data_IF_919395564694
#
_entry.id   IF_919395564694
#
_cell.length_a   1.000
_cell.length_b   1.000
_cell.length_c   1.000
_cell.angle_alpha   90.00
_cell.angle_beta   90.00
_cell.angle_gamma   90.00
#
_symmetry.space_group_name_H-M   'P 1'
#
loop_
_entity.id
_entity.type
_entity.pdbx_description
1 polymer ?
#
# COMPACT_ATOMS: atom_id res chain seq x y z
N UNK A 1 -31.70 37.39 58.10
CA UNK A 1 -30.34 38.78 58.51
C UNK A 1 -29.23 37.39 57.70
N UNK A 2 -28.59 38.05 56.77
CA UNK A 2 -27.29 37.58 55.94
C UNK A 2 -26.51 36.05 56.73
N UNK A 3 -26.15 35.22 55.45
CA UNK A 3 -25.45 34.05 55.63
C UNK A 3 -23.83 34.68 56.21
N UNK A 4 -23.43 33.63 56.70
CA UNK A 4 -21.67 33.13 56.38
C UNK A 4 -21.41 31.83 57.43
N UNK A 5 -20.82 31.08 56.86
CA UNK A 5 -19.60 30.06 57.16
C UNK A 5 -19.57 29.13 58.28
N UNK A 6 -18.99 27.85 57.93
CA UNK A 6 -18.11 27.40 58.59
C UNK A 6 -18.01 25.78 59.06
N UNK A 7 -17.10 24.49 58.98
CA UNK A 7 -16.88 23.50 59.29
C UNK A 7 -17.53 22.17 58.49
N UNK A 8 -16.65 21.42 57.79
CA UNK A 8 -15.47 20.23 58.18
C UNK A 8 -16.26 19.12 58.58
N UNK A 9 -16.08 17.87 58.00
CA UNK A 9 -14.54 17.62 57.75
C UNK A 9 -14.34 15.56 57.32
N UNK A 10 -13.17 15.17 56.28
CA UNK A 10 -12.84 13.99 56.84
C UNK A 10 -13.92 12.65 55.72
N UNK A 11 -13.13 11.85 54.56
CA UNK A 11 -12.42 11.07 54.72
C UNK A 11 -11.95 10.37 53.50
N UNK A 12 -10.27 10.84 53.46
CA UNK A 12 -9.65 10.20 52.84
C UNK A 12 -9.88 9.27 51.40
N UNK A 13 -9.37 9.07 50.75
CA UNK A 13 -7.82 8.03 49.89
C UNK A 13 -7.32 8.40 49.00
N UNK A 14 -6.34 9.18 48.96
CA UNK A 14 -4.75 7.94 48.60
C UNK A 14 -4.83 7.89 46.90
N UNK A 15 -3.20 8.23 46.93
CA UNK A 15 -2.48 8.11 45.50
C UNK A 15 -2.73 7.64 44.22
N UNK A 16 -1.33 8.12 43.18
CA UNK A 16 -0.77 9.04 42.01
C UNK A 16 -0.87 7.38 41.28
N UNK A 17 -0.70 7.68 40.43
CA UNK A 17 0.11 6.73 39.65
C UNK A 17 -0.72 5.32 39.10
N UNK A 18 -1.31 6.13 37.26
CA UNK A 18 -1.75 5.07 36.44
C UNK A 18 -1.71 5.54 34.61
N UNK A 19 -0.14 5.29 34.36
CA UNK A 19 -0.06 5.33 33.28
C UNK A 19 -0.64 4.75 32.45
N UNK A 20 -1.44 4.91 31.83
CA UNK A 20 -2.47 4.46 30.77
C UNK A 20 -1.49 4.47 29.50
N UNK A 21 -0.87 3.00 29.62
CA UNK A 21 -0.60 2.96 28.38
C UNK A 21 -1.55 2.86 27.44
N UNK A 22 -1.50 3.26 26.44
CA UNK A 22 -2.77 3.30 25.36
C UNK A 22 -2.41 2.26 24.40
N UNK A 23 -2.42 1.27 24.32
CA UNK A 23 -2.91 -0.20 23.97
C UNK A 23 -3.68 0.45 22.93
N UNK A 24 -3.63 1.00 21.54
CA UNK A 24 -4.49 1.01 20.67
C UNK A 24 -5.17 -0.30 19.90
N UNK A 25 -6.12 -0.60 20.96
CA UNK A 25 -6.68 -1.71 20.43
C UNK A 25 -7.81 -1.44 18.87
N UNK A 26 -7.17 -1.45 17.84
CA UNK A 26 -7.91 -0.51 16.42
C UNK A 26 -9.16 -1.36 16.30
N UNK A 27 -9.71 -2.27 17.00
CA UNK A 27 -11.34 -3.04 16.77
C UNK A 27 -11.93 -2.74 17.22
N UNK A 28 -12.62 -0.95 17.15
CA UNK A 28 -13.64 -0.16 17.83
C UNK A 28 -13.90 0.52 16.49
N UNK A 29 -13.43 1.07 15.63
CA UNK A 29 -13.85 2.40 14.84
C UNK A 29 -13.60 2.51 13.33
N UNK A 30 -14.23 1.37 12.70
CA UNK A 30 -14.92 0.58 11.54
C UNK A 30 -16.06 0.55 11.23
N UNK A 31 -17.21 1.61 11.69
CA UNK A 31 -18.62 0.83 11.22
C UNK A 31 -18.47 0.22 9.92
N UNK A 32 -18.49 -0.80 9.91
CA UNK A 32 -18.71 -1.10 8.36
C UNK A 32 -19.85 -0.51 7.56
N UNK A 33 -19.18 -0.40 6.27
CA UNK A 33 -19.73 0.50 5.01
C UNK A 33 -21.67 -0.06 5.33
N UNK A 34 -22.35 1.26 5.15
CA UNK A 34 -24.22 0.12 5.17
C UNK A 34 -23.79 -0.13 3.80
N UNK A 35 -24.15 -1.24 3.44
CA UNK A 35 -24.52 -1.41 2.70
C UNK A 35 -25.68 -0.99 1.62
N UNK A 36 -25.65 -0.23 0.76
CA UNK A 36 -26.24 0.07 -0.45
C UNK A 36 -27.34 -0.69 -0.97
N UNK A 37 -28.68 0.10 -1.40
CA UNK A 37 -29.89 -0.06 -1.05
C UNK A 37 -29.71 -1.68 -2.55
N UNK A 38 -28.77 -1.72 -3.63
CA UNK A 38 -28.56 -3.07 -4.30
C UNK A 38 -27.58 -3.88 -3.75
N UNK A 39 -26.86 -3.40 -2.74
CA UNK A 39 -26.15 -4.92 -1.94
C UNK A 39 -26.75 -5.50 -1.09
N UNK A 40 -28.16 -4.51 -0.55
CA UNK A 40 -28.89 -4.95 0.10
C UNK A 40 -29.86 -6.20 -0.45
N UNK A 41 -30.49 -5.80 -1.60
CA UNK A 41 -31.23 -6.66 -2.65
C UNK A 41 -30.59 -8.29 -2.96
N UNK A 42 -28.96 -7.90 -3.21
CA UNK A 42 -27.98 -8.92 -3.63
C UNK A 42 -27.79 -9.82 -2.54
N UNK A 43 -27.69 -9.09 -1.01
CA UNK A 43 -27.51 -9.59 0.15
C UNK A 43 -28.93 -11.15 0.51
N UNK A 44 -30.24 -9.92 0.15
CA UNK A 44 -31.23 -10.92 0.46
C UNK A 44 -31.75 -12.15 -0.45
N UNK A 45 -31.13 -12.05 -1.62
CA UNK A 45 -31.70 -12.88 -2.62
C UNK A 45 -30.40 -13.80 -2.30
N UNK A 46 -29.03 -13.77 -1.91
CA UNK A 46 -28.32 -14.48 -1.63
C UNK A 46 -28.59 -15.47 -0.41
N UNK A 47 -28.94 -15.22 0.97
CA UNK A 47 -29.26 -15.66 1.94
C UNK A 47 -30.62 -16.04 1.72
N UNK A 48 -31.19 -16.40 0.75
CA UNK A 48 -32.81 -16.77 0.76
C UNK A 48 -32.11 -18.31 -0.29
N UNK A 49 -31.04 -17.92 -0.78
CA UNK A 49 -30.44 -19.25 -1.55
C UNK A 49 -29.44 -20.06 -0.24
N UNK A 50 -28.81 -19.62 0.45
CA UNK A 50 -27.67 -19.90 1.04
C UNK A 50 -28.08 -20.34 2.48
N UNK A 51 -28.67 -19.45 3.40
CA UNK A 51 -28.78 -19.38 4.39
C UNK A 51 -28.74 -18.39 5.25
N UNK A 52 -28.87 -17.53 6.45
CA UNK A 52 -28.07 -16.56 7.11
C UNK A 52 -27.20 -17.01 7.98
N UNK A 53 -26.42 -17.46 7.98
CA UNK A 53 -24.93 -18.44 8.57
C UNK A 53 -24.04 -18.10 7.93
N UNK A 54 -23.60 -17.20 7.05
CA UNK A 54 -22.59 -16.80 6.29
C UNK A 54 -21.88 -15.67 6.98
N UNK A 55 -20.32 -15.75 6.39
CA UNK A 55 -19.20 -14.60 6.99
C UNK A 55 -19.26 -14.03 5.82
N UNK A 56 -19.28 -12.79 5.35
CA UNK A 56 -18.45 -11.83 4.01
C UNK A 56 -17.21 -11.73 4.27
N UNK A 57 -16.50 -11.89 3.03
CA UNK A 57 -15.48 -12.01 2.70
C UNK A 57 -15.08 -10.73 2.02
N UNK A 58 -14.06 -9.76 2.21
CA UNK A 58 -13.38 -8.97 1.55
C UNK A 58 -12.01 -8.96 0.82
N UNK A 59 -12.03 -8.90 -0.62
CA UNK A 59 -10.45 -8.39 -1.32
C UNK A 59 -9.83 -7.50 -0.41
N UNK A 60 -8.82 -7.88 -0.55
CA UNK A 60 -7.80 -6.95 0.25
C UNK A 60 -6.72 -6.08 -0.59
N UNK A 61 -6.86 -6.49 -1.91
CA UNK A 61 -5.99 -5.60 -2.93
C UNK A 61 -6.83 -5.33 -4.34
N UNK A 62 -6.39 -5.00 -5.06
CA UNK A 62 -7.26 -4.79 -6.11
C UNK A 62 -7.83 -3.26 -6.80
N UNK A 63 -8.94 -3.17 -7.29
CA UNK A 63 -9.81 -2.31 -6.69
C UNK A 63 -11.54 -2.58 -6.48
N UNK A 64 -11.68 -3.34 -6.91
CA UNK A 64 -12.88 -4.18 -5.76
C UNK A 64 -12.26 -4.16 -4.62
N UNK A 65 -12.91 -3.21 -3.56
CA UNK A 65 -12.77 -3.97 -1.84
C UNK A 65 -13.92 -4.44 -1.27
N UNK A 66 -15.09 -4.36 -1.79
CA UNK A 66 -16.32 -4.74 -1.29
C UNK A 66 -16.63 -6.22 -1.57
N UNK A 67 -17.30 -6.85 -0.48
CA UNK A 67 -17.67 -8.41 -0.46
C UNK A 67 -18.64 -8.69 -1.68
N UNK A 68 -19.21 -7.52 -2.12
CA UNK A 68 -20.18 -7.33 -3.25
C UNK A 68 -19.67 -6.93 -4.43
N UNK A 69 -19.04 -7.70 -5.81
CA UNK A 69 -18.23 -6.76 -6.97
C UNK A 69 -19.50 -7.23 -8.22
N UNK A 70 -19.77 -5.94 -7.97
CA UNK A 70 -21.13 -5.57 -9.06
C UNK A 70 -20.48 -4.95 -10.35
N UNK A 71 -20.73 -5.83 -11.62
CA UNK A 71 -20.15 -5.40 -12.94
C UNK A 71 -21.10 -6.50 -14.20
N UNK A 72 -20.74 -5.79 -15.13
CA UNK A 72 -20.82 -6.72 -15.89
C UNK A 72 -19.91 -7.51 -16.61
N UNK A 73 -20.23 -8.85 -16.47
CA UNK A 73 -19.32 -10.13 -16.83
C UNK A 73 -19.89 -10.93 -17.96
N UNK A 74 -20.96 -10.34 -18.34
CA UNK A 74 -21.59 -11.70 -19.82
C UNK A 74 -22.05 -10.71 -20.84
N UNK A 75 -22.23 -9.58 -21.06
CA UNK A 75 -22.31 -8.34 -22.11
C UNK A 75 -23.33 -8.17 -22.39
N UNK A 76 -24.37 -8.13 -21.04
CA UNK A 76 -25.61 -7.94 -21.52
C UNK A 76 -25.92 -6.72 -20.83
N UNK A 77 -27.49 -6.34 -20.70
CA UNK A 77 -27.36 -4.78 -20.46
C UNK A 77 -27.31 -4.10 -18.88
N UNK A 78 -27.51 -5.69 -18.14
CA UNK A 78 -27.72 -5.31 -16.26
C UNK A 78 -26.22 -5.98 -16.31
N UNK A 79 -25.97 -5.66 -15.18
CA UNK A 79 -24.47 -5.90 -14.05
C UNK A 79 -25.05 -7.30 -13.66
N UNK A 80 -24.13 -8.28 -12.82
CA UNK A 80 -24.26 -9.40 -12.19
C UNK A 80 -23.75 -9.14 -10.86
N UNK A 81 -23.16 -10.03 -9.56
CA UNK A 81 -23.10 -9.80 -8.39
C UNK A 81 -21.91 -10.59 -8.04
N UNK A 82 -21.09 -10.87 -8.09
CA UNK A 82 -20.08 -11.58 -7.23
C UNK A 82 -20.14 -11.62 -5.91
N UNK A 83 -20.07 -12.68 -4.93
CA UNK A 83 -20.52 -12.39 -3.81
C UNK A 83 -19.12 -13.37 -3.26
N UNK A 84 -18.35 -13.08 -2.28
CA UNK A 84 -17.52 -13.89 -1.47
C UNK A 84 -18.24 -13.79 0.15
N UNK A 85 -17.95 -15.49 1.04
CA UNK A 85 -18.58 -15.39 2.29
C UNK A 85 -17.50 -17.06 2.50
N UNK A 86 -17.54 -17.24 3.73
CA UNK A 86 -18.23 -18.40 4.28
C UNK A 86 -18.71 -18.69 5.25
N UNK A 87 -19.09 -19.84 5.12
CA UNK A 87 -20.12 -20.55 6.22
C UNK A 87 -19.72 -20.54 7.53
N UNK A 88 -20.45 -20.12 8.40
CA UNK A 88 -21.15 -20.15 10.07
C UNK A 88 -20.67 -21.71 10.30
N UNK A 89 -20.07 -22.45 9.87
CA UNK A 89 -20.52 -24.00 10.59
C UNK A 89 -19.34 -24.44 11.51
N UNK A 90 -20.05 -25.28 12.56
CA UNK A 90 -19.15 -25.70 13.51
C UNK A 90 -18.28 -26.85 12.95
N UNK A 91 -17.26 -26.78 11.51
CA UNK A 91 -16.53 -27.75 11.35
C UNK A 91 -17.32 -29.08 10.51
N UNK A 92 -17.60 -28.79 9.50
CA UNK A 92 -17.88 -29.64 8.65
C UNK A 92 -16.85 -29.47 7.49
N UNK A 93 -17.02 -30.64 6.31
CA UNK A 93 -16.01 -30.27 4.84
C UNK A 93 -16.84 -29.46 4.36
N UNK A 94 -17.63 -28.87 4.14
CA UNK A 94 -18.12 -27.23 3.88
C UNK A 94 -17.94 -26.19 4.46
N UNK A 95 -16.56 -26.11 5.26
CA UNK A 95 -16.04 -25.08 5.97
C UNK A 95 -15.06 -24.58 4.64
N UNK A 96 -15.41 -23.79 3.98
CA UNK A 96 -14.24 -22.60 2.90
C UNK A 96 -14.85 -22.13 2.41
N UNK A 97 -14.11 -20.77 1.81
CA UNK A 97 -14.59 -19.76 1.29
C UNK A 97 -15.31 -20.11 -0.08
N UNK A 98 -16.24 -19.33 -0.51
CA UNK A 98 -17.01 -19.63 -1.54
C UNK A 98 -17.04 -18.71 -2.24
N UNK A 99 -18.23 -18.68 -3.62
CA UNK A 99 -17.86 -17.40 -4.42
C UNK A 99 -19.23 -17.70 -4.81
N UNK A 100 -20.17 -16.89 -4.83
CA UNK A 100 -21.77 -16.83 -5.81
C UNK A 100 -21.94 -15.88 -6.64
N UNK A 101 -22.21 -16.29 -7.55
CA UNK A 101 -22.62 -15.48 -8.85
C UNK A 101 -24.31 -15.08 -8.38
N UNK A 102 -24.88 -14.14 -8.54
CA UNK A 102 -25.81 -13.67 -8.68
C UNK A 102 -26.21 -12.75 -9.66
N UNK A 103 -27.37 -13.03 -10.60
CA UNK A 103 -28.10 -12.22 -11.31
C UNK A 103 -29.28 -11.47 -11.51
N UNK A 104 -30.06 -10.55 -12.58
CA UNK A 104 -31.07 -10.13 -12.72
C UNK A 104 -31.99 -11.01 -13.48
N UNK A 105 -33.38 -11.44 -12.93
CA UNK A 105 -34.25 -11.98 -14.03
C UNK A 105 -35.16 -10.95 -14.27
N UNK A 106 -35.83 -11.36 -15.43
CA UNK A 106 -36.57 -10.86 -16.35
C UNK A 106 -37.01 -9.06 -15.83
N UNK A 107 -38.05 -9.80 -14.53
CA UNK A 107 -38.36 -8.52 -13.55
C UNK A 107 -37.11 -7.31 -13.10
N UNK A 108 -36.03 -7.57 -13.12
CA UNK A 108 -34.75 -6.71 -12.40
C UNK A 108 -34.67 -7.37 -11.32
N UNK A 109 -35.08 -8.41 -10.34
CA UNK A 109 -34.73 -9.17 -9.54
C UNK A 109 -33.75 -9.94 -9.41
N UNK A 110 -33.09 -9.73 -7.97
CA UNK A 110 -31.33 -10.15 -8.02
C UNK A 110 -31.94 -11.95 -7.63
N UNK A 111 -31.22 -13.08 -8.33
CA UNK A 111 -31.57 -14.47 -7.39
C UNK A 111 -30.23 -15.27 -7.82
N UNK A 112 -29.66 -16.00 -7.11
CA UNK A 112 -28.52 -16.54 -7.05
C UNK A 112 -28.47 -17.77 -8.35
N UNK A 113 -27.33 -17.58 -8.88
CA UNK A 113 -26.68 -18.61 -10.44
C UNK A 113 -26.46 -19.54 -9.95
N UNK A 114 -25.22 -19.57 -9.07
CA UNK A 114 -24.64 -20.82 -8.85
C UNK A 114 -23.41 -20.04 -7.97
N UNK A 115 -23.41 -21.16 -6.74
CA UNK A 115 -22.29 -21.09 -6.23
C UNK A 115 -20.93 -22.12 -6.34
N UNK A 116 -19.50 -21.76 -6.04
CA UNK A 116 -18.90 -22.59 -6.08
C UNK A 116 -18.04 -22.58 -4.96
N UNK A 117 -16.76 -22.90 -4.63
CA UNK A 117 -15.94 -23.27 -3.50
C UNK A 117 -14.57 -22.46 -4.16
N UNK A 118 -14.39 -21.77 -3.55
CA UNK A 118 -13.08 -20.39 -4.16
C UNK A 118 -11.70 -21.45 -3.29
N UNK A 119 -10.68 -21.07 -3.78
CA UNK A 119 -9.50 -21.38 -3.34
C UNK A 119 -8.71 -20.85 -2.04
N UNK A 120 -8.31 -21.59 -0.65
CA UNK A 120 -7.93 -20.69 0.26
C UNK A 120 -8.83 -20.46 0.77
N UNK A 121 -8.66 -19.29 2.10
CA UNK A 121 -9.22 -18.74 2.91
C UNK A 121 -9.60 -17.61 3.07
N UNK A 122 -8.66 -16.50 2.33
CA UNK A 122 -8.82 -15.01 1.99
C UNK A 122 -9.27 -14.92 0.80
N UNK A 123 -9.79 -13.60 0.26
CA UNK A 123 -9.45 -13.24 -0.75
C UNK A 123 -8.33 -11.87 -1.06
N UNK A 124 -7.37 -12.55 -2.04
CA UNK A 124 -6.36 -11.14 -2.22
C UNK A 124 -7.26 -10.02 -3.09
N UNK A 125 -7.47 -10.52 -4.28
CA UNK A 125 -8.20 -9.31 -4.91
C UNK A 125 -9.00 -9.74 -6.09
N UNK A 126 -9.65 -8.97 -6.63
CA UNK A 126 -10.70 -9.04 -7.83
C UNK A 126 -9.77 -8.51 -9.42
N UNK A 127 -10.08 -9.03 -10.00
CA UNK A 127 -9.75 -8.25 -11.55
C UNK A 127 -10.61 -8.67 -12.36
N UNK A 128 -11.15 -8.07 -13.10
CA UNK A 128 -12.55 -7.76 -14.16
C UNK A 128 -11.82 -7.19 -15.67
N UNK A 129 -11.61 -7.78 -16.47
CA UNK A 129 -10.70 -7.31 -17.98
C UNK A 129 -11.66 -8.37 -18.88
N UNK A 130 -11.43 -7.61 -20.16
CA UNK A 130 -11.66 -7.89 -21.20
C UNK A 130 -9.81 -8.31 -21.84
N UNK A 131 -9.62 -9.86 -21.47
CA UNK A 131 -8.34 -10.67 -21.64
C UNK A 131 -8.10 -10.61 -22.96
N UNK A 132 -7.30 -10.63 -23.82
CA UNK A 132 -6.93 -10.84 -25.27
C UNK A 132 -7.94 -10.34 -26.13
N UNK A 133 -8.00 -10.84 -27.73
CA UNK A 133 -8.44 -10.40 -28.61
C UNK A 133 -9.81 -10.17 -28.85
N UNK A 134 -10.12 -11.69 -27.98
CA UNK A 134 -11.75 -12.12 -27.92
C UNK A 134 -12.72 -11.09 -27.48
N UNK A 135 -12.42 -10.41 -26.62
CA UNK A 135 -13.53 -9.41 -26.02
C UNK A 135 -14.49 -10.04 -25.13
N UNK A 136 -13.86 -11.01 -24.62
CA UNK A 136 -14.95 -11.75 -23.55
C UNK A 136 -14.20 -11.19 -22.05
N UNK A 137 -15.02 -10.62 -21.17
CA UNK A 137 -14.71 -10.21 -19.72
C UNK A 137 -14.49 -11.32 -19.43
N UNK A 138 -13.24 -11.68 -18.77
CA UNK A 138 -12.83 -12.75 -17.54
C UNK A 138 -12.55 -12.12 -16.75
N UNK A 139 -13.27 -12.92 -15.51
CA UNK A 139 -12.88 -12.60 -14.03
C UNK A 139 -11.53 -13.69 -13.35
N UNK A 140 -10.72 -12.53 -12.82
CA UNK A 140 -9.79 -13.25 -12.06
C UNK A 140 -10.10 -13.24 -10.52
N UNK A 141 -9.89 -13.97 -9.89
CA UNK A 141 -9.68 -14.19 -8.14
C UNK A 141 -8.36 -14.58 -7.95
N UNK A 142 -7.95 -13.63 -6.86
CA UNK A 142 -6.58 -14.24 -6.59
C UNK A 142 -7.10 -14.40 -4.66
N UNK A 143 -6.55 -15.73 -4.89
CA UNK A 143 -6.87 -16.25 -3.33
C UNK A 143 -5.66 -16.39 -2.43
N UNK A 144 -5.76 -16.09 -1.34
CA UNK A 144 -4.29 -16.03 -0.38
C UNK A 144 -4.76 -17.13 0.82
N UNK A 145 -4.08 -17.99 0.85
CA UNK A 145 -3.77 -18.96 2.59
C UNK A 145 -3.17 -18.18 3.52
N UNK A 146 -3.53 -18.29 4.49
CA UNK A 146 -2.66 -18.20 5.86
C UNK A 146 -1.04 -18.09 5.64
N UNK A 147 -0.60 -19.16 5.32
CA UNK A 147 0.15 -20.07 5.89
C UNK A 147 1.04 -20.15 4.40
N UNK A 148 0.97 -19.66 3.27
CA UNK A 148 1.71 -19.75 2.27
C UNK A 148 2.09 -17.98 1.45
N UNK A 149 3.23 -17.89 1.47
CA UNK A 149 3.69 -16.84 0.57
C UNK A 149 3.21 -16.67 -1.23
N UNK A 150 2.77 -17.55 -1.66
CA UNK A 150 2.55 -18.03 -2.75
C UNK A 150 0.60 -18.15 -3.11
N UNK A 151 0.31 -17.10 -3.61
CA UNK A 151 -1.19 -17.12 -3.77
C UNK A 151 -1.64 -17.98 -5.44
N UNK A 152 -3.18 -18.26 -5.12
CA UNK A 152 -3.48 -18.68 -5.86
C UNK A 152 -4.28 -18.00 -7.01
N UNK A 153 -4.52 -18.02 -8.18
CA UNK A 153 -5.09 -17.38 -9.31
C UNK A 153 -6.55 -18.42 -9.44
N UNK A 154 -7.49 -17.96 -9.61
CA UNK A 154 -8.62 -19.08 -10.73
C UNK A 154 -9.48 -17.35 -11.82
N UNK A 155 -9.31 -17.97 -12.59
CA UNK A 155 -10.80 -17.52 -13.96
C UNK A 155 -11.70 -18.45 -13.67
N UNK A 156 -12.36 -17.39 -13.88
CA UNK A 156 -14.03 -17.66 -13.94
C UNK A 156 -14.39 -17.13 -15.10
N UNK A 157 -15.35 -17.69 -16.29
CA UNK A 157 -16.23 -17.36 -17.06
C UNK A 157 -17.32 -17.52 -16.65
N UNK A 158 -18.68 -16.63 -17.39
CA UNK A 158 -19.76 -16.27 -17.10
C UNK A 158 -20.59 -16.09 -18.06
N UNK A 159 -21.08 -17.15 -19.06
CA UNK A 159 -22.24 -17.02 -20.24
C UNK A 159 -23.42 -18.02 -20.69
N UNK A 160 -24.26 -17.46 -20.83
CA UNK A 160 -25.91 -17.77 -20.99
C UNK A 160 -25.70 -18.72 -19.82
N UNK A 161 -25.96 -17.89 -18.65
CA UNK A 161 -26.12 -18.36 -17.51
C UNK A 161 -25.19 -19.34 -16.28
N UNK A 162 -24.25 -19.62 -17.27
CA UNK A 162 -23.17 -21.30 -16.89
C UNK A 162 -21.94 -20.41 -15.73
N UNK A 163 -21.98 -19.93 -14.91
CA UNK A 163 -20.61 -19.52 -14.21
C UNK A 163 -19.69 -21.42 -14.23
N UNK A 164 -18.61 -20.97 -14.79
CA UNK A 164 -17.41 -21.85 -13.99
C UNK A 164 -15.84 -21.48 -14.01
N UNK A 165 -15.25 -21.62 -13.26
CA UNK A 165 -13.81 -22.11 -13.46
C UNK A 165 -13.23 -22.57 -14.60
N UNK A 166 -12.41 -22.00 -15.13
CA UNK A 166 -11.78 -21.60 -16.31
C UNK A 166 -10.26 -22.02 -16.30
N UNK A 167 -9.42 -21.85 -15.91
CA UNK A 167 -8.33 -22.00 -15.34
C UNK A 167 -7.79 -21.92 -14.13
N UNK A 168 -6.50 -22.25 -13.40
CA UNK A 168 -5.85 -21.87 -12.33
C UNK A 168 -4.31 -21.50 -12.51
N UNK A 169 -3.94 -20.87 -11.64
CA UNK A 169 -2.64 -20.14 -11.74
C UNK A 169 -2.24 -20.04 -10.58
N UNK A 170 -0.43 -19.57 -9.81
CA UNK A 170 -0.25 -18.95 -8.82
C UNK A 170 0.30 -18.15 -9.00
N UNK A 171 1.06 -17.75 -8.34
CA UNK A 171 1.37 -15.64 -8.73
C UNK A 171 2.09 -15.65 -7.12
N UNK A 172 3.48 -14.77 -7.04
CA UNK A 172 3.58 -13.82 -5.98
C UNK A 172 3.18 -12.25 -6.25
N UNK A 173 3.30 -11.97 -7.18
CA UNK A 173 2.87 -10.59 -7.26
C UNK A 173 1.64 -10.88 -8.79
N UNK A 174 0.46 -9.87 -8.85
CA UNK A 174 -0.42 -9.86 -10.18
C UNK A 174 -1.15 -8.87 -10.08
N UNK A 175 -1.00 -7.85 -11.30
CA UNK A 175 -0.96 -6.88 -11.47
C UNK A 175 -2.03 -6.17 -12.71
N UNK A 176 -2.82 -5.73 -13.04
CA UNK A 176 -3.17 -5.69 -14.37
C UNK A 176 -2.87 -3.94 -14.77
N UNK A 177 -2.11 -4.44 -16.10
CA UNK A 177 -1.70 -3.11 -16.52
C UNK A 177 -1.58 -3.14 -18.35
N UNK A 178 -2.15 -2.28 -19.06
CA UNK A 178 -1.82 -2.33 -20.40
C UNK A 178 -0.58 -1.68 -20.62
N UNK A 179 0.53 -2.30 -20.16
CA UNK A 179 1.90 -2.51 -20.39
C UNK A 179 2.49 -1.90 -21.43
N UNK A 180 2.22 -2.48 -22.56
CA UNK A 180 2.54 -2.29 -24.40
C UNK A 180 2.08 -1.33 -24.49
N UNK A 181 0.91 -0.55 -24.23
CA UNK A 181 0.20 0.85 -24.60
C UNK A 181 -0.39 0.62 -25.60
N UNK A 182 -1.08 -0.67 -25.96
CA UNK A 182 -1.87 -1.31 -27.07
C UNK A 182 -3.49 -0.71 -27.32
N UNK A 183 -3.98 -0.30 -25.71
CA UNK A 183 -5.19 -0.02 -25.54
C UNK A 183 -6.25 -1.21 -24.66
N UNK A 184 -5.37 -2.47 -24.05
CA UNK A 184 -5.90 -3.54 -23.66
C UNK A 184 -5.20 -4.00 -22.51
N UNK A 185 -5.63 -4.25 -21.16
CA UNK A 185 -4.83 -4.95 -20.25
C UNK A 185 -4.58 -5.83 -19.87
N UNK A 186 -3.71 -5.84 -19.62
CA UNK A 186 -2.35 -7.10 -19.99
C UNK A 186 -2.78 -7.80 -18.07
N UNK A 187 -2.41 -8.92 -17.84
CA UNK A 187 -1.89 -9.28 -16.42
C UNK A 187 -0.49 -9.65 -16.52
N UNK A 188 -0.01 -8.77 -15.61
CA UNK A 188 1.54 -9.03 -14.86
C UNK A 188 1.57 -9.81 -14.16
N UNK A 189 2.16 -10.87 -13.87
CA UNK A 189 2.35 -11.84 -12.87
C UNK A 189 3.88 -12.14 -12.62
N UNK A 190 4.58 -12.20 -11.29
CA UNK A 190 5.88 -12.76 -10.86
C UNK A 190 5.47 -14.13 -10.30
N UNK A 191 5.71 -15.32 -10.77
CA UNK A 191 5.84 -16.18 -9.85
C UNK A 191 7.25 -16.86 -9.63
N UNK A 192 7.21 -17.62 -8.19
CA UNK A 192 8.66 -18.36 -7.75
C UNK A 192 8.63 -19.26 -7.66
N UNK A 193 9.65 -19.88 -8.11
CA UNK A 193 9.51 -21.69 -8.58
C UNK A 193 10.96 -22.29 -8.07
N UNK A 194 10.80 -22.81 -6.89
CA UNK A 194 11.91 -23.77 -6.60
C UNK A 194 12.72 -25.10 -7.50
N UNK A 195 13.75 -24.67 -7.87
CA UNK A 195 14.23 -26.67 -8.72
C UNK A 195 14.35 -27.55 -7.81
N UNK A 196 13.82 -28.29 -7.77
CA UNK A 196 13.86 -29.43 -6.79
C UNK A 196 15.29 -30.20 -6.98
N UNK A 197 15.98 -30.11 -7.68
CA UNK A 197 17.24 -30.99 -7.85
C UNK A 197 18.18 -30.17 -6.77
N UNK A 198 18.51 -28.37 -7.35
CA UNK A 198 19.53 -27.87 -6.97
C UNK A 198 18.74 -26.89 -5.63
N UNK A 199 17.78 -27.02 -5.33
CA UNK A 199 17.05 -26.64 -4.08
C UNK A 199 17.23 -24.66 -4.99
N UNK A 200 17.83 -24.42 -6.16
CA UNK A 200 17.86 -22.75 -6.42
C UNK A 200 16.28 -22.43 -6.55
N UNK A 201 16.02 -21.38 -6.15
CA UNK A 201 14.97 -20.30 -6.32
C UNK A 201 14.73 -19.59 -7.47
N UNK A 202 13.91 -19.19 -8.11
CA UNK A 202 14.06 -18.23 -9.41
C UNK A 202 12.60 -17.57 -9.57
N UNK A 203 12.65 -16.19 -9.74
CA UNK A 203 11.58 -15.91 -10.34
C UNK A 203 11.51 -15.14 -11.44
N UNK A 204 10.19 -15.25 -11.99
CA UNK A 204 9.86 -14.67 -13.80
C UNK A 204 8.41 -13.80 -13.28
N UNK A 205 9.12 -12.39 -14.00
CA UNK A 205 7.65 -12.20 -14.55
C UNK A 205 6.97 -12.18 -15.83
N UNK A 206 5.96 -12.95 -15.96
CA UNK A 206 4.85 -12.86 -17.45
C UNK A 206 3.57 -12.39 -17.54
N UNK A 207 3.49 -11.76 -18.87
CA UNK A 207 2.39 -11.19 -19.14
C UNK A 207 1.74 -12.87 -19.58
N UNK A 208 0.43 -12.93 -18.88
CA UNK A 208 -0.42 -13.73 -18.82
C UNK A 208 -1.45 -13.69 -20.32
N UNK A 209 -1.96 -14.26 -21.00
CA UNK A 209 -2.77 -13.91 -22.17
C UNK A 209 -3.52 -15.47 -22.10
N UNK A 210 -5.21 -14.60 -22.70
CA UNK A 210 -6.16 -16.20 -22.47
C UNK A 210 -6.58 -16.47 -23.77
N UNK A 211 -6.24 -17.99 -23.68
CA UNK A 211 -6.69 -18.18 -25.11
C UNK A 211 -7.43 -19.97 -24.79
N UNK A 212 -8.64 -19.61 -25.56
CA UNK A 212 -9.81 -20.44 -25.67
C UNK A 212 -10.05 -21.54 -24.10
N UNK A 213 -10.28 -20.07 -23.22
CA UNK A 213 -10.48 -20.40 -21.50
C UNK A 213 -9.25 -20.81 -20.49
N UNK A 214 -7.75 -21.33 -21.89
CA UNK A 214 -6.81 -21.46 -20.98
C UNK A 214 -5.91 -20.55 -20.96
N UNK A 215 -4.89 -20.65 -19.42
CA UNK A 215 -3.85 -19.46 -19.32
C UNK A 215 -2.72 -19.61 -20.06
N UNK A 216 -2.24 -18.88 -21.14
CA UNK A 216 -0.86 -18.86 -21.51
C UNK A 216 -0.08 -18.14 -21.79
N UNK A 217 1.34 -18.00 -20.97
CA UNK A 217 2.30 -17.08 -20.46
C UNK A 217 3.25 -16.61 -22.15
N UNK A 218 3.00 -15.63 -22.40
CA UNK A 218 3.56 -15.23 -23.26
C UNK A 218 5.23 -14.59 -22.69
N UNK A 219 5.45 -13.36 -23.30
CA UNK A 219 6.31 -12.72 -22.88
C UNK A 219 7.09 -12.29 -21.46
N UNK A 220 8.40 -13.09 -21.26
CA UNK A 220 8.60 -12.80 -19.95
C UNK A 220 10.08 -12.29 -19.78
N UNK A 221 10.63 -12.19 -18.44
CA UNK A 221 11.54 -11.75 -17.93
C UNK A 221 12.06 -12.59 -16.58
N UNK A 222 13.28 -12.18 -16.12
CA UNK A 222 13.97 -13.44 -15.32
C UNK A 222 14.13 -11.91 -14.32
N UNK A 223 13.73 -12.16 -13.06
CA UNK A 223 14.00 -11.25 -11.77
C UNK A 223 15.26 -11.39 -11.26
N UNK A 224 15.40 -10.65 -9.93
CA UNK A 224 16.37 -10.89 -9.54
C UNK A 224 16.26 -12.18 -8.50
N UNK A 225 17.47 -12.63 -8.10
CA UNK A 225 18.10 -14.20 -7.86
C UNK A 225 17.90 -13.55 -6.27
N UNK A 226 18.15 -12.58 -5.88
CA UNK A 226 19.06 -12.43 -4.33
C UNK A 226 17.43 -12.00 -3.62
N UNK A 227 16.30 -11.69 -4.12
CA UNK A 227 14.84 -11.44 -3.64
C UNK A 227 14.12 -12.36 -2.92
N UNK A 228 14.20 -12.33 -1.84
CA UNK A 228 13.56 -14.04 -1.09
C UNK A 228 11.54 -13.54 -0.80
N UNK A 229 11.19 -12.38 -0.87
CA UNK A 229 9.88 -12.53 -0.89
C UNK A 229 9.18 -10.97 -1.79
N UNK A 230 8.22 -10.94 -2.58
CA UNK A 230 7.76 -9.47 -3.03
C UNK A 230 6.63 -9.01 -2.02
N UNK A 231 7.05 -8.18 -1.68
CA UNK A 231 6.01 -7.15 -0.24
C UNK A 231 5.00 -6.20 -0.83
N UNK A 232 5.64 -5.18 -1.86
CA UNK A 232 4.78 -4.57 -2.43
C UNK A 232 5.06 -4.11 -3.90
N UNK A 233 3.74 -3.94 -4.44
CA UNK A 233 3.91 -3.29 -5.88
C UNK A 233 3.19 -2.69 -6.13
N UNK A 234 3.33 -1.54 -7.14
CA UNK A 234 2.63 -0.28 -8.03
C UNK A 234 3.02 -0.32 -9.15
N UNK A 235 2.07 0.22 -9.39
CA UNK A 235 1.89 0.40 -10.77
C UNK A 235 1.84 1.62 -11.45
N UNK A 236 2.34 2.47 -12.32
CA UNK A 236 2.84 3.94 -12.49
C UNK A 236 3.31 3.89 -14.02
N UNK A 237 4.45 5.07 -13.85
CA UNK A 237 5.17 5.71 -15.00
C UNK A 237 6.42 5.76 -14.55
N UNK A 238 7.04 5.64 -15.64
CA UNK A 238 8.72 6.33 -15.71
C UNK A 238 8.68 7.43 -16.73
N UNK A 239 9.72 8.18 -15.99
CA UNK A 239 9.83 9.48 -16.47
C UNK A 239 9.72 9.73 -18.01
N UNK A 240 9.88 8.67 -18.99
CA UNK A 240 10.41 8.56 -19.78
C UNK A 240 8.60 8.64 -20.62
N UNK A 241 7.37 8.53 -19.81
CA UNK A 241 5.97 8.11 -19.89
C UNK A 241 5.39 6.74 -20.44
N UNK A 242 6.54 5.76 -20.12
CA UNK A 242 5.83 5.17 -20.37
C UNK A 242 5.62 3.86 -18.80
N UNK A 243 4.24 3.17 -19.54
CA UNK A 243 3.76 2.30 -17.98
C UNK A 243 4.78 1.45 -17.17
N UNK A 244 4.94 0.98 -16.16
CA UNK A 244 5.78 0.12 -15.65
C UNK A 244 5.20 -0.25 -14.27
N UNK A 245 5.51 -1.25 -13.73
CA UNK A 245 5.47 -1.80 -12.63
C UNK A 245 6.95 -1.81 -11.38
N UNK A 246 6.08 -1.22 -10.32
CA UNK A 246 7.03 -1.29 -9.42
C UNK A 246 7.16 -2.45 -8.34
N UNK A 247 8.22 -3.20 -7.91
CA UNK A 247 7.93 -4.35 -7.17
C UNK A 247 8.88 -4.25 -6.18
N UNK A 248 9.04 -4.19 -4.97
CA UNK A 248 9.66 -4.14 -3.94
C UNK A 248 9.65 -5.57 -3.29
N UNK A 249 10.83 -6.24 -3.45
CA UNK A 249 11.38 -7.39 -2.71
C UNK A 249 12.02 -7.04 -1.77
N UNK A 250 11.75 -8.22 -0.44
CA UNK A 250 12.62 -8.26 0.78
C UNK A 250 14.17 -9.13 0.06
N UNK A 251 14.95 -8.70 0.33
CA UNK A 251 16.79 -9.73 0.59
C UNK A 251 16.80 -10.61 1.70
N UNK A 252 17.29 -11.36 1.39
CA UNK A 252 17.90 -12.49 2.94
C UNK A 252 18.00 -11.53 3.88
N UNK A 253 18.74 -10.24 3.71
CA UNK A 253 18.80 -9.70 5.36
C UNK A 253 18.21 -8.26 4.92
N UNK A 254 17.10 -8.59 5.24
CA UNK A 254 15.95 -8.04 5.47
C UNK A 254 15.50 -6.89 5.02
N UNK A 255 16.58 -6.37 3.39
CA UNK A 255 16.33 -4.74 2.67
C UNK A 255 15.13 -5.58 2.00
N UNK A 256 14.98 -3.90 1.45
CA UNK A 256 13.93 -3.61 0.26
C UNK A 256 14.78 -3.18 -0.70
N UNK A 257 14.69 -4.00 -2.15
CA UNK A 257 15.45 -4.31 -3.47
C UNK A 257 14.53 -3.38 -4.48
N UNK A 258 14.20 -2.80 -5.22
CA UNK A 258 13.17 -2.54 -6.13
C UNK A 258 13.45 -2.91 -7.79
N UNK A 259 12.67 -3.45 -8.35
CA UNK A 259 12.48 -4.18 -9.27
C UNK A 259 11.98 -3.46 -10.30
N UNK A 260 12.29 -3.44 -11.19
CA UNK A 260 10.86 -2.40 -12.67
C UNK A 260 10.59 -2.98 -13.74
N UNK A 261 9.61 -3.70 -13.97
CA UNK A 261 9.25 -4.23 -15.21
C UNK A 261 8.17 -3.15 -16.04
N UNK A 262 8.96 -3.08 -16.91
CA UNK A 262 7.92 -2.27 -18.24
C UNK A 262 8.10 -2.96 -19.65
N UNK A 263 7.80 -2.69 -20.73
CA UNK A 263 7.57 -3.50 -21.78
C UNK A 263 8.45 -2.50 -22.82
N UNK A 264 9.67 -3.21 -23.32
CA UNK A 264 10.09 -2.13 -24.73
C UNK A 264 10.61 -3.59 -25.55
N UNK A 265 11.21 -3.19 -26.82
CA UNK A 265 11.61 -3.90 -27.67
C UNK A 265 10.81 -5.04 -28.36
N UNK A 266 9.27 -5.03 -27.94
CA UNK A 266 8.56 -5.89 -28.44
C UNK A 266 8.67 -7.48 -27.16
N UNK A 267 9.21 -7.02 -25.78
CA UNK A 267 9.02 -7.95 -24.63
C UNK A 267 9.14 -7.04 -23.25
N UNK A 268 9.05 -7.74 -22.07
CA UNK A 268 9.25 -7.39 -20.79
C UNK A 268 11.28 -6.89 -20.57
N UNK A 269 11.01 -6.04 -19.72
CA UNK A 269 12.30 -5.41 -19.78
C UNK A 269 12.45 -5.67 -17.81
N UNK A 270 13.77 -5.84 -17.42
CA UNK A 270 13.69 -6.35 -15.77
C UNK A 270 15.56 -5.17 -16.00
N UNK A 271 15.51 -3.80 -15.78
CA UNK A 271 16.86 -3.10 -15.46
C UNK A 271 17.88 -3.70 -14.31
N UNK A 272 17.32 -3.82 -13.70
CA UNK A 272 17.80 -4.41 -12.03
C UNK A 272 18.72 -5.49 -12.44
N UNK A 273 17.92 -6.52 -13.74
CA UNK A 273 18.53 -7.75 -13.54
C UNK A 273 19.97 -7.01 -15.10
N UNK A 274 19.27 -6.28 -15.67
CA UNK A 274 20.08 -6.48 -16.93
C UNK A 274 21.51 -5.53 -16.49
N UNK A 275 21.21 -4.33 -15.10
CA UNK A 275 22.31 -3.62 -14.97
C UNK A 275 22.14 -3.22 -13.35
N UNK A 276 22.42 -4.61 -12.66
CA UNK A 276 22.15 -4.51 -10.98
C UNK A 276 23.67 -4.13 -10.55
N UNK A 277 24.69 -3.70 -10.92
CA UNK A 277 26.60 -3.67 -10.43
C UNK A 277 25.53 -1.92 -10.47
N UNK A 278 25.20 -1.64 -11.11
CA UNK A 278 24.84 0.25 -11.30
C UNK A 278 24.08 0.54 -10.67
N UNK A 279 22.42 -0.53 -10.71
CA UNK A 279 21.45 -0.31 -9.87
C UNK A 279 21.07 -0.52 -8.43
N UNK A 280 21.73 -2.11 -8.21
CA UNK A 280 21.62 -2.20 -6.73
C UNK A 280 22.18 -1.08 -5.48
N UNK A 281 22.82 -0.14 -5.92
CA UNK A 281 23.06 0.47 -4.74
C UNK A 281 22.15 2.00 -4.92
N UNK A 282 21.29 1.98 -5.52
CA UNK A 282 20.06 3.12 -5.69
C UNK A 282 19.00 2.32 -5.73
N UNK A 283 18.32 1.27 -5.43
CA UNK A 283 16.92 0.39 -5.45
C UNK A 283 17.28 -0.51 -4.56
N UNK A 284 18.29 -0.63 -3.29
CA UNK A 284 18.62 -1.41 -2.46
C UNK A 284 18.76 -0.51 -0.94
N UNK A 285 17.70 -0.55 0.12
CA UNK A 285 17.68 0.25 1.13
C UNK A 285 16.53 -0.76 2.37
N UNK A 286 16.52 -0.19 3.92
CA UNK A 286 15.82 -0.44 4.74
C UNK A 286 14.49 -0.94 4.33
N UNK A 287 14.07 -1.84 4.95
CA UNK A 287 12.68 -2.15 5.16
C UNK A 287 11.62 -0.67 5.59
N UNK A 288 10.27 -0.50 5.01
CA UNK A 288 9.94 0.58 5.01
C UNK A 288 9.70 1.67 3.98
N UNK A 289 10.85 1.82 3.46
CA UNK A 289 10.49 3.15 2.42
C UNK A 289 10.50 1.95 0.78
N UNK A 290 9.23 1.69 0.59
CA UNK A 290 8.82 1.23 -0.34
C UNK A 290 8.75 2.88 -1.40
N UNK A 291 8.33 2.17 -3.00
CA UNK A 291 8.20 3.09 -4.30
C UNK A 291 6.55 3.24 -4.07
N UNK A 292 7.04 4.44 -4.86
CA UNK A 292 5.47 5.69 -4.55
C UNK A 292 5.68 6.35 -5.09
N UNK A 293 4.44 6.99 -6.33
CA UNK A 293 4.38 8.14 -6.34
C UNK A 293 3.97 9.08 -5.02
N UNK A 294 4.93 9.99 -4.95
CA UNK A 294 5.16 10.64 -3.83
C UNK A 294 4.52 12.01 -4.07
N UNK A 295 4.54 12.52 -5.18
CA UNK A 295 3.97 13.65 -5.64
C UNK A 295 3.03 13.96 -6.49
N UNK A 296 2.29 12.76 -6.53
CA UNK A 296 0.47 12.33 -7.29
C UNK A 296 0.99 12.84 -9.06
N UNK A 297 2.00 12.70 -9.71
CA UNK A 297 2.47 13.61 -11.20
C UNK A 297 2.21 11.91 -12.02
N UNK A 298 2.45 11.05 -11.48
CA UNK A 298 2.09 9.35 -12.07
C UNK A 298 2.83 8.83 -12.24
N UNK A 299 4.22 9.48 -12.38
CA UNK A 299 5.72 8.65 -12.28
C UNK A 299 6.28 8.15 -10.94
N UNK A 300 6.31 7.02 -11.01
CA UNK A 300 6.56 6.23 -9.36
C UNK A 300 7.95 6.65 -9.43
N UNK A 301 8.27 7.51 -7.58
CA UNK A 301 9.46 7.16 -7.19
C UNK A 301 10.44 6.08 -6.70
N UNK A 302 11.61 5.91 -6.97
CA UNK A 302 12.43 4.76 -5.93
C UNK A 302 12.77 5.55 -5.07
N UNK A 303 13.10 5.33 -3.82
CA UNK A 303 13.59 6.09 -3.15
C UNK A 303 15.02 4.83 -2.50
N UNK A 304 15.90 5.57 -1.86
CA UNK A 304 17.40 5.47 -1.72
C UNK A 304 17.66 6.36 -0.71
N UNK A 305 18.70 5.42 0.33
CA UNK A 305 18.93 6.10 1.88
C UNK A 305 20.47 6.05 2.20
N UNK A 306 20.95 7.44 2.66
CA UNK A 306 22.00 7.56 3.28
C UNK A 306 21.91 7.84 4.26
N UNK A 307 23.21 7.60 5.43
CA UNK A 307 22.83 8.42 6.53
C UNK A 307 22.75 10.22 7.04
N UNK A 308 21.55 10.63 7.82
CA UNK A 308 21.80 11.89 8.04
C UNK A 308 23.06 12.42 8.33
N UNK A 309 22.91 13.93 8.03
CA UNK A 309 24.32 14.24 8.28
C UNK A 309 24.95 14.32 9.69
N UNK A 310 25.51 14.11 10.23
CA UNK A 310 25.95 13.49 11.86
C UNK A 310 25.85 12.12 12.38
N UNK A 311 25.21 11.49 11.24
CA UNK A 311 24.96 10.06 11.56
C UNK A 311 25.53 8.78 10.95
N UNK A 312 27.08 9.44 10.08
CA UNK A 312 27.72 8.81 9.55
C UNK A 312 28.40 7.82 10.09
N UNK A 313 28.20 7.75 11.99
CA UNK A 313 29.29 6.50 12.65
C UNK A 313 28.20 5.88 13.57
N UNK A 314 26.79 6.44 13.71
CA UNK A 314 26.01 6.08 14.36
C UNK A 314 25.85 4.52 14.27
N UNK A 315 25.21 3.77 15.16
CA UNK A 315 24.27 2.40 14.99
C UNK A 315 23.33 2.51 14.76
N UNK A 316 22.69 1.60 13.84
CA UNK A 316 21.72 1.36 13.60
C UNK A 316 20.58 1.68 13.84
N UNK A 317 20.22 1.12 14.93
CA UNK A 317 18.90 1.41 15.62
C UNK A 317 18.94 2.80 16.36
N UNK A 318 19.86 3.89 16.17
CA UNK A 318 20.04 5.15 16.51
C UNK A 318 19.63 5.61 15.03
N UNK A 319 20.26 5.56 14.03
CA UNK A 319 20.27 5.93 12.58
C UNK A 319 19.19 6.75 12.09
N UNK A 320 19.39 7.69 11.84
CA UNK A 320 18.49 8.44 10.85
C UNK A 320 19.17 8.19 9.74
N UNK A 321 17.95 8.55 8.60
CA UNK A 321 18.37 8.24 6.83
C UNK A 321 17.67 9.35 6.34
N UNK A 322 18.65 10.27 5.00
CA UNK A 322 18.32 11.27 4.41
C UNK A 322 17.35 10.55 3.23
N UNK A 323 16.51 10.77 3.05
CA UNK A 323 15.71 9.50 1.78
C UNK A 323 15.92 10.55 0.36
N UNK A 324 16.49 10.29 -0.48
CA UNK A 324 16.74 10.43 -1.92
C UNK A 324 15.82 9.99 -3.01
N UNK A 325 14.41 10.49 -3.12
CA UNK A 325 13.42 10.16 -3.89
C UNK A 325 13.88 10.19 -5.65
N UNK A 326 13.65 9.39 -6.83
CA UNK A 326 14.41 9.37 -7.84
C UNK A 326 13.34 8.32 -9.24
N UNK A 327 13.08 8.92 -10.52
CA UNK A 327 12.80 8.27 -11.21
C UNK A 327 13.54 7.83 -12.15
N UNK A 328 13.05 6.18 -12.50
CA UNK A 328 13.66 6.12 -13.97
C UNK A 328 13.71 6.51 -14.78
N UNK A 329 14.87 6.91 -15.32
CA UNK A 329 15.14 7.21 -16.85
C UNK A 329 15.91 6.16 -17.56
N UNK A 330 15.29 5.95 -18.79
CA UNK A 330 15.47 5.44 -19.87
C UNK A 330 17.37 5.10 -19.90
N UNK A 331 17.71 3.54 -20.25
CA UNK A 331 18.97 3.44 -20.41
C UNK A 331 19.34 3.40 -19.18
N UNK A 332 18.76 2.67 -18.07
CA UNK A 332 19.69 2.08 -16.71
C UNK A 332 19.72 2.94 -15.67
N UNK A 333 19.22 4.26 -15.85
CA UNK A 333 19.48 5.27 -15.04
C UNK A 333 18.61 5.94 -13.98
N UNK A 334 19.32 6.44 -12.82
CA UNK A 334 17.70 7.51 -11.76
C UNK A 334 17.79 8.68 -11.41
N UNK A 335 17.20 9.30 -11.96
CA UNK A 335 17.26 11.18 -11.83
C UNK A 335 16.45 11.03 -10.45
N UNK A 336 17.92 12.15 -9.92
CA UNK A 336 17.07 12.64 -8.51
C UNK A 336 15.84 13.34 -8.69
N UNK A 337 14.71 13.35 -8.10
CA UNK A 337 13.36 14.13 -7.74
C UNK A 337 13.28 15.36 -6.65
N UNK A 338 13.83 14.56 -5.42
CA UNK A 338 13.88 15.45 -4.16
C UNK A 338 14.49 14.79 -3.50
N UNK A 339 15.32 15.00 -2.55
CA UNK A 339 15.92 14.66 -1.34
C UNK A 339 15.34 15.07 0.10
N UNK A 340 15.27 14.59 1.23
CA UNK A 340 15.28 15.30 2.39
C UNK A 340 15.02 13.70 3.55
N UNK A 341 13.89 14.05 4.11
CA UNK A 341 13.81 13.10 5.16
C UNK A 341 12.45 12.20 5.33
N UNK A 342 12.34 11.46 5.29
CA UNK A 342 11.14 10.66 5.09
C UNK A 342 10.48 9.89 6.88
N UNK A 343 9.34 10.78 7.06
CA UNK A 343 8.65 9.88 8.41
C UNK A 343 7.96 8.76 8.17
N UNK A 344 8.79 7.36 8.16
CA UNK A 344 8.23 6.06 7.50
C UNK A 344 6.43 6.34 8.70
N UNK A 345 6.66 6.22 9.73
CA UNK A 345 5.74 6.15 10.68
C UNK A 345 4.49 7.18 10.78
N UNK A 346 4.52 8.33 10.13
CA UNK A 346 3.77 8.97 10.32
C UNK A 346 3.55 9.82 8.51
N UNK A 347 3.39 9.11 7.58
CA UNK A 347 3.29 8.84 6.66
C UNK A 347 3.86 10.33 5.88
N UNK A 348 4.45 10.72 5.87
CA UNK A 348 5.11 11.97 4.97
C UNK A 348 6.54 12.05 4.76
N UNK A 349 6.66 12.77 4.24
CA UNK A 349 8.29 13.47 3.42
C UNK A 349 8.03 15.02 3.46
N UNK A 350 9.16 14.93 4.13
CA UNK A 350 9.81 16.87 3.44
C UNK A 350 10.91 17.24 3.45
N UNK A 351 11.12 17.48 1.63
CA UNK A 351 12.30 18.05 0.99
C UNK A 351 12.77 19.21 1.69
N UNK A 352 14.34 18.89 1.67
CA UNK A 352 15.23 19.47 1.86
C UNK A 352 15.61 20.75 1.22
N UNK A 353 15.58 21.97 0.81
CA UNK A 353 15.79 23.53 0.26
C UNK A 353 17.14 23.49 0.03
N UNK A 354 17.45 23.46 -1.32
CA UNK A 354 19.38 23.49 -1.25
C UNK A 354 19.86 24.37 -0.75
N UNK A 355 19.59 25.53 -0.06
CA UNK A 355 20.45 26.20 0.90
C UNK A 355 20.90 25.05 2.54
N UNK A 356 20.45 23.85 2.48
CA UNK A 356 20.86 23.86 3.44
C UNK A 356 21.83 22.96 3.70
N UNK A 357 22.55 22.29 2.05
CA UNK A 357 23.50 21.71 1.67
C UNK A 357 24.44 21.30 3.07
N UNK A 358 24.17 20.09 3.28
CA UNK A 358 24.77 19.52 4.56
C UNK A 358 24.80 20.60 5.78
N UNK A 359 24.47 21.66 6.25
CA UNK A 359 23.61 21.94 7.39
C UNK A 359 22.73 22.43 8.18
N UNK A 360 22.57 21.18 8.07
CA UNK A 360 21.20 20.75 8.56
C UNK A 360 21.16 19.46 9.06
N UNK A 361 20.84 18.85 10.42
CA UNK A 361 20.91 17.49 11.01
C UNK A 361 19.37 17.42 11.17
N UNK A 362 18.60 16.45 11.49
CA UNK A 362 17.30 15.96 11.94
C UNK A 362 17.56 15.04 13.36
N UNK A 363 16.78 15.27 14.59
CA UNK A 363 16.52 14.07 15.84
C UNK A 363 15.50 13.77 16.23
N UNK A 364 14.94 13.28 16.46
CA UNK A 364 13.84 12.64 17.02
C UNK A 364 14.15 13.02 18.31
N UNK A 365 13.07 14.04 18.88
CA UNK A 365 12.53 14.58 20.30
C UNK A 365 12.05 13.05 20.84
N UNK A 366 12.73 12.89 22.14
CA UNK A 366 12.44 11.33 23.10
C UNK A 366 11.12 11.80 24.03
N UNK A 367 10.87 12.70 24.39
CA UNK A 367 9.82 13.35 25.08
C UNK A 367 8.38 13.65 24.17
N UNK A 368 8.54 13.96 22.99
CA UNK A 368 7.08 14.63 21.98
C UNK A 368 7.00 13.46 21.19
N UNK A 369 8.23 12.63 20.50
CA UNK A 369 8.64 11.79 19.17
C UNK A 369 8.24 13.08 17.92
N UNK A 370 8.30 14.29 18.98
CA UNK A 370 8.57 15.12 17.12
C UNK A 370 9.81 15.24 16.73
N UNK A 371 9.66 15.45 15.26
CA UNK A 371 11.19 15.72 14.57
C UNK A 371 11.39 16.54 14.20
N UNK A 372 12.57 17.27 14.98
CA UNK A 372 13.59 18.75 14.88
C UNK A 372 14.29 18.60 14.72
N UNK A 373 14.67 20.30 13.44
CA UNK A 373 15.58 19.93 12.61
C UNK A 373 16.21 21.40 13.30
N UNK A 374 17.68 20.75 13.07
CA UNK A 374 18.95 21.83 13.68
C UNK A 374 19.79 22.05 12.81
N UNK A 375 20.27 23.11 12.82
CA UNK A 375 21.62 23.36 12.58
C UNK A 375 22.80 22.72 12.70
N UNK A 376 23.37 22.23 12.34
CA UNK A 376 24.58 21.27 12.05
C UNK A 376 26.37 22.07 12.37
N UNK A 377 26.61 21.67 13.39
CA UNK A 377 27.97 22.28 14.01
C UNK A 377 29.16 21.28 13.40
N UNK A 378 28.94 20.63 12.70
CA UNK A 378 29.67 19.48 12.63
C UNK A 378 29.93 18.21 13.99
N UNK A 379 29.52 18.14 14.71
CA UNK A 379 28.72 17.33 15.68
C UNK A 379 27.29 17.02 15.74
N UNK A 380 26.70 16.32 16.23
CA UNK A 380 25.69 15.85 16.35
C UNK A 380 24.76 16.56 17.63
N UNK A 381 25.72 15.78 18.58
CA UNK A 381 25.34 16.05 20.36
C UNK A 381 25.29 17.36 20.51
N UNK A 382 26.29 18.42 19.61
CA UNK A 382 26.59 19.95 19.97
C UNK A 382 25.60 20.78 18.88
N UNK A 383 25.36 20.75 18.16
CA UNK A 383 23.93 20.88 17.37
C UNK A 383 22.24 21.06 17.94
N UNK A 384 22.54 22.39 18.35
CA UNK A 384 21.39 22.57 19.25
C UNK A 384 20.55 24.03 18.78
N UNK A 385 20.92 24.49 17.64
CA UNK A 385 20.67 25.99 17.35
C UNK A 385 19.14 25.14 16.38
N UNK A 386 17.83 24.68 17.02
CA UNK A 386 16.46 24.54 16.43
C UNK A 386 15.98 25.18 15.25
N UNK A 387 15.95 25.07 13.75
CA UNK A 387 15.61 25.99 12.60
C UNK A 387 13.86 25.40 12.35
N UNK A 388 13.28 24.49 12.95
CA UNK A 388 11.76 24.00 12.67
C UNK A 388 11.59 22.40 13.44
N UNK A 389 10.85 22.21 13.82
CA UNK A 389 9.84 21.19 14.47
C UNK A 389 8.89 20.52 13.76
N UNK A 390 8.51 19.45 13.40
CA UNK A 390 6.69 18.95 12.41
C UNK A 390 6.63 18.10 13.77
N UNK A 391 5.04 18.03 13.86
CA UNK A 391 4.42 17.65 14.64
C UNK A 391 3.49 16.58 14.31
N UNK A 392 2.66 15.39 14.19
CA UNK A 392 1.48 15.08 14.00
C UNK A 392 0.80 14.58 14.77
N UNK A 393 -0.45 15.33 14.77
CA UNK A 393 -1.69 14.61 15.74
C UNK A 393 -2.77 14.53 14.59
N UNK A 394 -4.00 14.04 16.19
CA UNK A 394 -5.34 13.83 16.01
C UNK A 394 -5.75 14.96 15.68
N UNK A 395 -6.90 15.18 14.70
CA UNK A 395 -7.67 16.19 14.77
C UNK A 395 -8.48 16.61 15.62
N UNK A 396 -8.52 15.59 16.66
CA UNK A 396 -9.36 15.80 17.99
C UNK A 396 -8.51 16.96 19.01
N UNK A 397 -7.13 17.00 18.76
CA UNK A 397 -6.13 17.47 19.71
C UNK A 397 -5.34 19.13 18.48
N UNK A 398 -5.71 19.30 17.47
CA UNK A 398 -5.07 20.01 16.83
C UNK A 398 -5.02 21.55 17.48
N UNK A 399 -6.28 22.08 18.48
CA UNK A 399 -6.52 23.15 19.14
C UNK A 399 -5.08 23.25 20.47
N UNK A 400 -4.80 22.57 20.76
CA UNK A 400 -3.66 22.77 21.64
C UNK A 400 -2.56 22.59 21.07
N UNK A 401 -2.15 22.36 19.65
CA UNK A 401 -0.98 22.69 18.72
C UNK A 401 -0.57 23.74 18.37
N UNK A 402 -2.20 24.17 17.83
CA UNK A 402 -2.45 25.32 17.63
C UNK A 402 -1.96 26.75 18.67
N UNK A 403 -2.54 26.41 19.72
CA UNK A 403 -2.10 27.36 21.12
C UNK A 403 -0.80 27.41 21.65
N UNK A 404 0.03 26.35 21.65
CA UNK A 404 1.44 25.92 21.64
C UNK A 404 2.24 26.86 20.38
N UNK A 405 1.73 27.30 19.87
CA UNK A 405 2.44 28.11 18.53
C UNK A 405 3.12 27.27 16.85
N UNK A 406 2.29 26.38 17.00
CA UNK A 406 2.21 25.74 16.13
C UNK A 406 1.47 26.23 14.26
N UNK A 407 1.72 26.15 13.39
CA UNK A 407 1.46 26.14 12.38
C UNK A 407 0.96 24.89 11.58
N UNK A 408 -0.62 25.04 11.03
CA UNK A 408 -0.85 23.59 10.19
C UNK A 408 -0.43 23.94 8.76
N UNK A 409 0.27 23.02 8.69
CA UNK A 409 1.29 22.31 6.96
C UNK A 409 0.48 21.98 5.98
N UNK A 410 -0.30 20.30 6.17
CA UNK A 410 -2.06 20.16 5.62
C UNK A 410 -2.84 18.79 6.68
N UNK A 411 -3.44 18.78 5.97
CA UNK A 411 -4.55 17.36 6.79
C UNK A 411 -4.78 15.92 5.49
N UNK A 412 -4.73 15.07 6.44
CA UNK A 412 -5.11 13.82 5.60
C UNK A 412 -6.29 12.80 6.61
N UNK A 413 -7.22 12.69 6.51
CA UNK A 413 -8.33 11.55 7.43
C UNK A 413 -8.06 12.09 8.46
N UNK A 414 -7.79 11.47 9.47
CA UNK A 414 -7.70 11.94 10.84
C UNK A 414 -6.67 13.12 11.72
N UNK A 415 -5.26 12.86 10.60
CA UNK A 415 -4.36 13.36 10.77
C UNK A 415 -4.37 14.96 10.52
N UNK A 416 -3.75 15.53 11.30
CA UNK A 416 -3.23 17.25 11.19
C UNK A 416 -1.17 17.05 10.91
N UNK A 417 -0.51 17.86 9.95
CA UNK A 417 0.56 17.36 10.46
C UNK A 417 0.60 19.38 10.76
N UNK A 418 1.42 19.47 11.34
CA UNK A 418 2.13 20.90 11.97
C UNK A 418 3.78 21.31 12.15
N UNK A 419 3.88 22.39 11.78
CA UNK A 419 5.49 22.93 12.02
C UNK A 419 5.23 24.05 12.86
N UNK A 420 6.62 23.94 14.12
CA UNK A 420 6.83 25.04 14.88
C UNK A 420 8.29 25.81 14.04
N UNK A 421 8.23 27.01 14.19
CA UNK A 421 9.25 27.44 13.79
C UNK A 421 9.49 28.68 14.53
N UNK A 422 11.14 28.43 14.84
CA UNK A 422 11.88 29.97 15.90
C UNK A 422 11.41 31.49 15.75
N UNK A 423 10.97 31.55 17.00
CA UNK A 423 10.63 32.86 17.06
C UNK A 423 11.47 34.52 16.02
N UNK A 424 12.51 33.46 16.59
CA UNK A 424 14.13 34.60 15.78
C UNK A 424 14.59 34.30 14.22
N UNK A 425 13.51 34.95 13.29
CA UNK A 425 13.94 34.34 11.96
C UNK A 425 15.62 35.07 11.73
N UNK A 426 16.19 35.46 12.36
CA UNK A 426 17.68 35.74 11.95
C UNK A 426 18.55 34.79 11.40
N UNK A 427 18.23 33.58 11.79
CA UNK A 427 19.00 32.78 10.82
C UNK A 427 18.21 32.11 9.69
N UNK A 428 19.42 32.22 8.73
CA UNK A 428 19.06 31.98 7.46
C UNK A 428 18.72 30.61 6.72
N UNK A 429 18.84 29.82 7.29
CA UNK A 429 18.35 28.35 7.32
C UNK A 429 16.97 28.21 8.21
N UNK A 430 16.79 28.92 8.91
CA UNK A 430 15.06 28.50 9.20
C UNK A 430 13.77 28.93 8.21
N UNK A 431 13.09 27.57 7.13
CA UNK A 431 12.19 28.05 6.43
C UNK A 431 11.08 29.16 6.69
N UNK A 432 10.52 29.31 5.56
CA UNK A 432 9.34 30.09 5.91
C UNK A 432 7.83 28.98 5.85
N UNK A 433 6.77 29.08 6.32
CA UNK A 433 5.26 28.21 6.42
C UNK A 433 5.30 27.87 4.74
N UNK A 434 5.25 29.00 3.98
CA UNK A 434 4.68 28.72 2.37
C UNK A 434 6.06 27.33 1.74
N UNK A 435 7.39 27.90 2.58
CA UNK A 435 8.07 26.88 1.87
C UNK A 435 8.16 25.45 2.38
N UNK A 436 7.61 25.27 3.57
CA UNK A 436 7.29 24.39 4.22
C UNK A 436 5.79 23.75 3.22
N UNK A 437 4.78 24.05 3.40
CA UNK A 437 4.13 23.40 2.57
C UNK A 437 4.05 23.26 1.12
N UNK A 438 4.69 23.94 0.88
CA UNK A 438 5.34 23.82 -1.09
C UNK A 438 6.42 22.29 -1.04
N UNK A 439 6.94 22.05 0.16
CA UNK A 439 7.84 20.93 0.08
C UNK A 439 7.34 19.61 0.97
N UNK A 440 6.09 19.62 1.30
CA UNK A 440 5.88 18.50 2.41
C UNK A 440 5.22 17.49 1.52
N UNK A 441 4.76 16.37 1.51
CA UNK A 441 4.47 15.26 0.90
C UNK A 441 3.89 14.53 1.81
N UNK A 442 2.45 14.31 1.84
CA UNK A 442 2.00 12.83 2.36
C UNK A 442 1.81 11.48 1.90
N UNK A 443 2.84 10.66 2.27
CA UNK A 443 2.89 9.44 1.38
C UNK A 443 1.52 8.26 1.86
N UNK A 444 1.06 7.67 1.09
CA UNK A 444 0.18 6.50 2.03
C UNK A 444 0.71 5.41 2.03
#
# INVERSE_FOLDING_TARGET
MKNLKLAAVCLSCLTMTGCSALNFSVEGLINAPKLTSEQSEIHQALIESVGSNITLKYPKNGEYRSAYVIANIDDEPTDEAMVFYEYTSNGSEEDGLRVNILDKDEDGKWYSVKELAGAGTDIDQVIISPMGSNNQTDVFVGYQNLTNDEKTMEIYSYTDGDFKRVALDTYSVLEPLDINNDGYIELITIQRSTNNDTGAVTAKASMLNMKNNEITRGENVDMCDNVTSYVSSKTGMLDSGRRAIFIDGLTADGKLQTEIIYYRYSGLQNPMQLRSEKLLPLCTRPAGYYSEDMDGDGDVEIPSTSPMVGYENAVADEMLYMTTWSVYEDFYDLKTKYTGYYAISDGYFVTFPKRWNSSVTVKKDSDTNELVFYKYTGDINESNEEIMRIAVSSKNDSEDYISDGYELIDSKGQLDYFVKLPLDRREKLIPTIDEIQNNFYIIN
#
